data_IF_593000489977
#
_entry.id   IF_593000489977
#
_cell.length_a   1.000
_cell.length_b   1.000
_cell.length_c   1.000
_cell.angle_alpha   90.00
_cell.angle_beta   90.00
_cell.angle_gamma   90.00
#
_symmetry.space_group_name_H-M   'P 1'
#
loop_
_entity.id
_entity.type
_entity.pdbx_description
1 polymer ?
#
# COMPACT_ATOMS: atom_id res chain seq x y z
N UNK A 1 -7.89 10.82 20.93
CA UNK A 1 -7.80 9.19 20.32
C UNK A 1 -6.97 8.41 21.64
N UNK A 2 -7.18 6.93 21.22
CA UNK A 2 -5.95 6.48 22.17
C UNK A 2 -4.90 6.02 20.83
N UNK A 3 -3.90 5.74 21.44
CA UNK A 3 -2.72 5.27 20.60
C UNK A 3 -2.25 4.08 21.10
N UNK A 4 -1.62 3.12 20.76
CA UNK A 4 -0.58 2.19 21.47
C UNK A 4 0.34 2.06 20.28
N UNK A 5 1.51 1.48 21.17
CA UNK A 5 2.79 0.76 20.56
C UNK A 5 3.11 -0.49 20.35
N UNK A 6 2.98 -0.48 19.21
CA UNK A 6 3.03 -2.51 18.97
C UNK A 6 4.41 -2.86 18.65
N UNK A 7 5.46 -2.35 17.94
CA UNK A 7 6.65 -2.41 18.17
C UNK A 7 7.85 -1.60 17.54
N UNK A 8 8.92 -1.84 17.91
CA UNK A 8 10.35 -1.47 17.26
C UNK A 8 11.45 -2.17 16.43
N UNK A 9 11.86 -2.36 15.22
CA UNK A 9 12.25 -3.17 14.88
C UNK A 9 13.73 -2.31 14.89
N UNK A 10 15.03 -2.38 15.23
CA UNK A 10 15.98 -1.11 15.40
C UNK A 10 17.01 -1.27 14.26
N UNK A 11 16.86 -1.81 13.27
CA UNK A 11 17.47 -1.97 12.26
C UNK A 11 16.47 -1.38 10.77
N UNK A 12 17.09 -1.28 9.58
CA UNK A 12 16.76 -1.71 8.61
C UNK A 12 15.45 -2.49 8.29
N UNK A 13 14.69 -2.47 7.41
CA UNK A 13 13.80 -2.99 7.13
C UNK A 13 13.11 -2.80 5.76
N UNK A 14 12.06 -3.51 5.17
CA UNK A 14 10.96 -3.25 4.29
C UNK A 14 10.54 -2.27 4.08
N UNK A 15 9.95 -2.02 4.81
CA UNK A 15 9.45 -0.71 5.04
C UNK A 15 10.48 0.61 5.17
N UNK A 16 11.70 0.54 5.24
CA UNK A 16 12.85 1.38 4.89
C UNK A 16 13.33 1.70 3.85
N UNK A 17 13.13 0.31 2.80
CA UNK A 17 13.32 0.59 1.88
C UNK A 17 12.30 1.34 1.02
N UNK A 18 10.93 0.93 1.03
CA UNK A 18 9.91 1.66 0.70
C UNK A 18 9.91 3.13 1.07
N UNK A 19 10.20 3.51 2.45
CA UNK A 19 10.31 4.74 2.20
C UNK A 19 11.30 5.44 1.76
N UNK A 20 12.57 4.92 1.57
CA UNK A 20 13.46 5.77 0.77
C UNK A 20 13.28 5.77 -0.68
N UNK A 21 12.55 5.11 -0.97
CA UNK A 21 11.59 5.19 -2.52
C UNK A 21 11.06 5.80 -2.41
N UNK A 22 9.88 5.95 -1.91
CA UNK A 22 8.70 7.14 -1.50
C UNK A 22 9.23 8.52 -1.34
N UNK A 23 10.30 8.71 -0.70
CA UNK A 23 10.88 9.83 -0.57
C UNK A 23 12.13 10.83 -1.06
N UNK A 24 13.10 9.30 -1.69
CA UNK A 24 14.33 9.67 -2.72
C UNK A 24 15.22 9.87 -1.06
N UNK A 25 14.91 10.29 0.23
CA UNK A 25 15.78 9.39 1.21
C UNK A 25 16.68 8.76 1.36
N UNK A 26 17.99 8.63 1.08
CA UNK A 26 18.29 6.92 0.85
C UNK A 26 18.60 6.81 2.69
N UNK A 27 18.13 6.21 3.28
CA UNK A 27 17.98 5.68 4.76
C UNK A 27 19.11 4.77 5.01
N UNK A 28 19.74 3.53 3.90
CA UNK A 28 20.31 2.82 4.29
C UNK A 28 21.94 3.60 3.95
N UNK A 29 21.96 4.61 2.94
CA UNK A 29 23.00 5.16 3.32
C UNK A 29 23.52 5.88 4.52
N UNK A 30 22.49 6.61 4.50
CA UNK A 30 22.31 7.49 5.61
C UNK A 30 22.75 7.02 7.23
N UNK A 31 22.15 5.62 7.23
CA UNK A 31 22.45 5.12 8.54
C UNK A 31 23.74 4.78 8.62
N UNK A 32 24.43 3.95 7.32
CA UNK A 32 25.65 3.86 7.67
C UNK A 32 26.82 5.01 7.67
N UNK A 33 26.14 6.36 6.90
CA UNK A 33 27.52 7.40 7.69
C UNK A 33 27.19 7.80 8.67
N UNK A 34 26.22 7.70 9.92
CA UNK A 34 25.56 7.80 11.07
C UNK A 34 26.30 6.69 12.12
N UNK A 35 26.75 5.68 11.47
CA UNK A 35 27.58 4.32 12.52
C UNK A 35 28.88 4.70 12.16
N UNK A 36 28.97 5.51 11.38
CA UNK A 36 30.79 6.06 11.28
C UNK A 36 31.35 7.18 11.95
N UNK A 37 30.15 7.66 12.54
CA UNK A 37 29.98 9.27 13.88
C UNK A 37 29.68 10.65 13.01
N UNK A 38 29.33 10.74 11.28
CA UNK A 38 28.98 11.70 11.03
C UNK A 38 27.99 12.02 10.91
N UNK A 39 27.53 13.01 11.31
CA UNK A 39 26.27 14.00 11.64
C UNK A 39 25.47 14.34 10.71
N UNK A 40 24.18 14.17 10.84
CA UNK A 40 23.00 14.87 9.79
C UNK A 40 23.30 15.56 8.98
N UNK A 41 23.86 16.75 9.93
CA UNK A 41 23.96 18.29 9.23
C UNK A 41 25.34 17.89 8.46
N UNK A 42 26.25 16.98 8.50
CA UNK A 42 27.41 17.03 7.45
C UNK A 42 27.29 16.14 6.02
N UNK A 43 26.23 15.20 6.69
CA UNK A 43 25.47 14.06 5.06
C UNK A 43 24.93 15.18 3.95
N UNK A 44 25.80 15.15 3.16
CA UNK A 44 24.71 15.96 1.87
C UNK A 44 23.65 15.41 1.15
N UNK A 45 22.63 15.98 1.19
CA UNK A 45 21.23 15.51 0.39
C UNK A 45 21.62 15.55 -1.26
N UNK A 46 22.24 13.67 -1.74
CA UNK A 46 22.32 13.38 -2.65
C UNK A 46 21.13 14.10 -4.24
N UNK A 47 19.99 14.42 -3.89
CA UNK A 47 18.52 14.72 -4.62
C UNK A 47 18.59 15.63 -4.95
N UNK A 48 19.24 16.94 -3.89
CA UNK A 48 19.10 18.61 -3.77
C UNK A 48 20.26 18.88 -4.03
N UNK A 49 21.53 18.12 -3.29
CA UNK A 49 22.85 18.29 -3.64
C UNK A 49 23.27 19.90 -3.33
N UNK A 50 22.51 20.74 -2.97
CA UNK A 50 22.70 21.86 -1.88
C UNK A 50 22.51 21.75 -0.74
N UNK A 51 21.39 21.16 -0.28
CA UNK A 51 20.71 20.86 1.14
C UNK A 51 21.53 19.67 2.04
N UNK A 52 21.73 19.75 3.38
CA UNK A 52 22.28 18.13 4.27
C UNK A 52 21.28 17.19 4.37
N UNK A 53 21.41 15.76 4.93
CA UNK A 53 20.28 14.63 5.07
C UNK A 53 19.42 15.22 6.63
N UNK A 54 19.43 16.48 7.04
CA UNK A 54 18.99 16.69 8.29
C UNK A 54 17.68 17.53 8.22
N UNK A 55 16.67 16.61 7.43
CA UNK A 55 15.27 17.41 7.40
C UNK A 55 14.64 16.20 6.84
N UNK A 56 12.96 16.70 6.78
CA UNK A 56 12.05 15.87 6.66
C UNK A 56 11.52 15.95 5.06
N UNK A 57 11.91 14.66 4.53
CA UNK A 57 11.09 14.96 3.47
C UNK A 57 9.57 15.44 3.12
N UNK A 58 9.51 16.43 2.39
CA UNK A 58 7.73 16.42 2.42
C UNK A 58 7.67 16.13 0.89
N UNK A 59 6.57 15.50 0.38
CA UNK A 59 6.15 14.83 -0.93
C UNK A 59 4.48 15.25 -1.57
N UNK A 60 4.85 15.83 -2.72
CA UNK A 60 3.95 16.67 -3.41
C UNK A 60 2.42 15.10 -4.52
N UNK A 61 3.24 14.25 -4.36
CA UNK A 61 2.43 12.70 -4.37
C UNK A 61 2.15 11.84 -3.80
N UNK A 62 1.27 10.43 -3.65
CA UNK A 62 0.97 9.66 -3.09
C UNK A 62 1.38 8.29 -3.97
N UNK A 63 2.16 8.14 -2.39
CA UNK A 63 2.62 6.39 -2.64
C UNK A 63 1.78 5.30 -2.49
N UNK A 64 1.74 4.40 -3.06
CA UNK A 64 1.09 3.63 -2.77
C UNK A 64 1.72 2.07 -2.99
N UNK A 65 1.58 1.41 -1.72
CA UNK A 65 2.23 -0.09 -2.39
C UNK A 65 1.19 -1.35 -1.97
N UNK A 66 1.09 -2.08 -2.83
CA UNK A 66 0.33 -3.28 -2.57
C UNK A 66 1.31 -5.12 -2.68
N UNK A 67 1.03 -5.44 -2.03
CA UNK A 67 1.77 -6.85 -2.01
C UNK A 67 1.25 -7.52 -3.16
N UNK A 68 2.17 -8.74 -3.61
CA UNK A 68 2.27 -9.70 -4.34
C UNK A 68 2.18 -10.95 -3.83
N UNK A 69 1.08 -11.66 -4.28
CA UNK A 69 0.59 -13.01 -3.29
C UNK A 69 1.31 -14.31 -4.67
N UNK A 70 1.00 -14.79 -4.53
CA UNK A 70 1.19 -16.49 -5.66
C UNK A 70 0.80 -18.14 -4.83
N UNK A 71 -0.71 -17.89 -3.75
CA UNK A 71 -0.95 -18.52 -3.32
C UNK A 71 -1.61 -20.24 -3.84
N UNK A 72 -1.92 -19.50 -4.87
CA UNK A 72 -1.56 -20.77 -6.16
C UNK A 72 -1.50 -21.84 -6.28
N UNK A 73 -0.62 -21.82 -6.28
CA UNK A 73 0.77 -22.58 -6.28
C UNK A 73 0.66 -23.44 -5.17
N UNK A 74 0.15 -23.23 -4.07
CA UNK A 74 -0.20 -23.87 -2.94
C UNK A 74 -1.08 -24.64 -2.09
N UNK A 75 -1.74 -25.56 -2.79
CA UNK A 75 -3.12 -26.64 -2.48
C UNK A 75 -3.62 -26.74 -1.59
N UNK A 76 -2.25 -26.81 -0.53
CA UNK A 76 -3.03 -26.91 1.07
C UNK A 76 -2.81 -25.63 2.09
N UNK A 77 -2.45 -24.22 1.16
CA UNK A 77 -1.91 -22.94 2.07
C UNK A 77 -3.62 -22.57 2.10
N UNK A 78 -4.05 -21.80 3.02
CA UNK A 78 -5.21 -20.51 3.29
C UNK A 78 -4.89 -19.69 2.53
N UNK A 79 -5.99 -19.52 1.53
CA UNK A 79 -5.77 -17.88 1.18
C UNK A 79 -6.37 -16.68 2.34
N UNK A 80 -6.71 -16.70 2.99
CA UNK A 80 -6.98 -15.87 4.10
C UNK A 80 -5.34 -14.94 4.50
N UNK A 81 -5.56 -13.90 4.98
CA UNK A 81 -4.28 -13.19 5.21
C UNK A 81 -4.41 -12.51 7.04
N UNK A 82 -3.35 -12.15 7.55
CA UNK A 82 -3.13 -11.99 8.40
C UNK A 82 -2.16 -11.74 9.17
N UNK A 83 -1.98 -11.31 10.72
CA UNK A 83 -0.40 -11.50 11.26
C UNK A 83 0.76 -11.73 10.44
N UNK A 84 0.67 -12.68 10.30
CA UNK A 84 1.90 -13.43 9.18
C UNK A 84 1.60 -13.61 7.62
N UNK A 85 2.88 -12.79 7.40
CA UNK A 85 3.02 -12.66 6.20
C UNK A 85 3.14 -13.75 5.33
N UNK A 86 2.47 -13.58 4.08
CA UNK A 86 2.16 -15.02 2.95
C UNK A 86 2.74 -13.92 1.69
N UNK A 87 2.63 -12.81 1.68
CA UNK A 87 3.09 -12.45 0.65
C UNK A 87 4.62 -12.77 0.13
N UNK A 88 4.66 -12.65 -1.43
CA UNK A 88 6.07 -13.28 -1.98
C UNK A 88 6.70 -11.86 -2.69
N UNK A 89 6.25 -11.00 -2.63
CA UNK A 89 6.65 -9.47 -3.30
C UNK A 89 5.50 -8.22 -2.93
N UNK A 90 6.55 -7.57 -3.42
CA UNK A 90 5.66 -6.20 -3.04
C UNK A 90 5.98 -4.98 -4.54
N UNK A 91 4.23 -4.20 -5.23
CA UNK A 91 4.83 -3.47 -6.15
C UNK A 91 4.79 -1.87 -5.06
N UNK A 92 4.88 -0.66 -5.87
CA UNK A 92 5.26 0.38 -5.05
C UNK A 92 4.95 1.16 -6.41
N UNK A 93 3.41 2.48 -6.46
CA UNK A 93 3.36 3.46 -7.34
C UNK A 93 3.34 4.67 -6.75
N UNK A 94 3.55 5.76 -7.84
CA UNK A 94 3.46 7.29 -7.51
C UNK A 94 2.23 7.33 -8.37
N UNK A 95 1.48 8.75 -7.75
CA UNK A 95 0.26 9.29 -8.58
C UNK A 95 0.17 10.40 -7.78
N UNK A 96 -0.39 11.54 -8.57
CA UNK A 96 -0.58 13.09 -8.07
C UNK A 96 -1.77 12.74 -6.96
N UNK A 97 -2.88 11.73 -7.12
CA UNK A 97 -3.90 11.12 -6.20
C UNK A 97 -3.70 10.18 -6.04
N UNK A 98 -4.46 9.32 -4.72
CA UNK A 98 -4.76 8.17 -4.61
C UNK A 98 -5.39 7.47 -5.70
N UNK A 99 -6.43 7.85 -6.16
CA UNK A 99 -7.31 6.55 -7.22
C UNK A 99 -5.77 6.43 -8.72
N UNK A 100 -5.35 7.29 -8.84
CA UNK A 100 -4.13 7.18 -10.02
C UNK A 100 -3.07 6.20 -9.48
N UNK A 101 -2.47 6.68 -8.00
CA UNK A 101 -1.36 5.63 -7.79
C UNK A 101 -1.95 4.19 -7.20
N UNK A 102 -3.26 4.07 -6.85
CA UNK A 102 -3.65 2.75 -6.70
C UNK A 102 -4.25 2.10 -7.82
N UNK A 103 -4.25 2.84 -8.72
CA UNK A 103 -5.09 2.12 -10.06
C UNK A 103 -3.29 1.87 -11.26
N UNK A 104 -2.48 2.65 -10.53
CA UNK A 104 -1.24 1.98 -11.21
C UNK A 104 -0.18 0.93 -10.26
N UNK A 105 -0.77 0.94 -8.89
CA UNK A 105 0.21 -0.55 -7.93
C UNK A 105 -0.87 -1.83 -8.84
N UNK A 106 -2.04 -1.55 -8.95
CA UNK A 106 -2.66 -2.78 -8.72
C UNK A 106 -2.65 -3.33 -9.96
N UNK A 107 -2.21 -2.46 -11.66
CA UNK A 107 -2.01 -3.19 -12.33
C UNK A 107 -0.31 -3.71 -12.27
N UNK A 108 0.23 -3.23 -11.82
CA UNK A 108 1.92 -3.78 -11.38
C UNK A 108 1.48 -5.15 -10.77
N UNK A 109 0.95 -5.54 -9.81
CA UNK A 109 0.46 -6.70 -9.14
C UNK A 109 0.61 -8.12 -10.43
N UNK A 110 -0.28 -7.86 -11.07
CA UNK A 110 -0.66 -9.18 -12.19
C UNK A 110 -0.74 -8.47 -13.41
N UNK A 111 -0.11 -8.83 -14.51
CA UNK A 111 -0.02 -8.79 -15.98
C UNK A 111 -1.89 -8.84 -16.64
N UNK A 112 -2.46 -9.55 -15.73
CA UNK A 112 -3.86 -10.02 -16.21
C UNK A 112 -5.13 -8.77 -15.22
N UNK A 113 -4.11 -7.83 -14.51
CA UNK A 113 -4.86 -7.01 -13.64
C UNK A 113 -5.66 -5.75 -14.15
N UNK A 114 -5.96 -5.03 -14.90
CA UNK A 114 -6.27 -3.79 -15.67
C UNK A 114 -6.10 -2.95 -14.60
N UNK A 115 -6.68 -3.30 -13.50
CA UNK A 115 -6.78 -2.00 -12.25
C UNK A 115 -7.88 -2.45 -10.95
N UNK A 116 -8.51 -1.45 -10.78
CA UNK A 116 -9.97 -1.58 -9.60
C UNK A 116 -10.61 -2.17 -10.22
N UNK A 117 -10.89 -3.58 -10.91
CA UNK A 117 -11.69 -3.88 -11.35
C UNK A 117 -13.38 -4.84 -11.19
N UNK A 118 -14.06 -4.52 -11.12
CA UNK A 118 -15.17 -5.13 -10.48
C UNK A 118 -16.15 -6.29 -11.01
N UNK A 119 -15.40 -6.52 -12.09
CA UNK A 119 -15.98 -7.93 -12.81
C UNK A 119 -14.99 -8.72 -12.68
N UNK A 120 -13.94 -8.66 -12.34
CA UNK A 120 -12.50 -10.08 -11.75
C UNK A 120 -13.51 -10.89 -10.84
N UNK A 121 -14.15 -10.69 -9.77
CA UNK A 121 -14.48 -11.42 -8.86
C UNK A 121 -16.27 -10.90 -8.60
N UNK A 122 -16.54 -11.94 -7.60
CA UNK A 122 -17.74 -11.94 -7.42
C UNK A 122 -17.98 -11.04 -5.55
N UNK A 123 -19.27 -10.49 -5.78
CA UNK A 123 -19.22 -10.00 -4.06
C UNK A 123 -19.58 -11.45 -3.13
N UNK A 124 -18.45 -11.42 -2.13
CA UNK A 124 -18.43 -12.33 -1.01
C UNK A 124 -18.38 -11.65 0.49
N UNK A 125 -19.24 -11.57 1.18
CA UNK A 125 -19.23 -10.84 2.15
C UNK A 125 -18.38 -11.32 3.60
N UNK A 126 -18.15 -12.75 3.28
CA UNK A 126 -17.25 -13.38 4.15
C UNK A 126 -15.69 -13.11 4.01
N UNK A 127 -15.46 -12.91 2.40
CA UNK A 127 -14.04 -12.14 1.71
C UNK A 127 -13.46 -10.57 2.25
N UNK A 128 -14.59 -10.08 2.37
CA UNK A 128 -14.50 -8.79 3.09
C UNK A 128 -14.16 -8.36 4.32
N UNK A 129 -14.82 -9.24 5.06
CA UNK A 129 -14.87 -9.74 6.77
C UNK A 129 -13.47 -10.42 7.55
N UNK A 130 -13.41 -11.65 6.51
CA UNK A 130 -12.20 -11.99 6.49
C UNK A 130 -11.01 -11.71 5.53
N UNK A 131 -9.95 -11.15 5.50
CA UNK A 131 -9.36 -10.56 4.18
C UNK A 131 -8.49 -11.74 3.34
N UNK A 132 -8.36 -11.90 2.72
CA UNK A 132 -7.79 -12.78 1.67
C UNK A 132 -6.88 -11.82 0.56
N UNK A 133 -6.01 -12.36 -0.44
CA UNK A 133 -5.27 -11.87 -1.64
C UNK A 133 -5.96 -11.28 -2.38
N UNK A 134 -7.39 -11.65 -2.84
CA UNK A 134 -8.20 -11.01 -3.38
C UNK A 134 -9.37 -10.24 -3.18
N UNK A 135 -9.35 -9.65 -1.74
CA UNK A 135 -10.67 -8.72 -1.20
C UNK A 135 -10.88 -7.38 -1.77
N UNK A 136 -9.49 -7.23 -2.54
CA UNK A 136 -10.34 -5.83 -2.98
C UNK A 136 -10.77 -5.92 -4.62
N UNK A 137 -10.69 -7.05 -5.39
CA UNK A 137 -11.32 -7.27 -6.30
C UNK A 137 -13.25 -7.69 -5.88
N UNK A 138 -12.88 -8.09 -4.96
CA UNK A 138 -14.25 -8.68 -4.09
C UNK A 138 -15.24 -6.96 -3.52
N UNK A 139 -14.06 -6.55 -2.61
CA UNK A 139 -14.49 -5.17 -2.78
C UNK A 139 -15.13 -4.02 -3.73
N UNK A 140 -14.71 -4.18 -4.88
CA UNK A 140 -14.76 -3.54 -6.35
C UNK A 140 -16.40 -3.98 -6.59
N UNK A 141 -16.36 -5.40 -6.85
CA UNK A 141 -17.76 -5.72 -7.05
C UNK A 141 -18.64 -5.35 -5.92
N UNK A 142 -18.61 -4.85 -4.60
CA UNK A 142 -19.34 -4.95 -3.82
C UNK A 142 -19.73 -3.54 -4.16
N UNK A 143 -18.67 -2.48 -4.03
CA UNK A 143 -19.14 -0.76 -4.62
C UNK A 143 -20.16 -1.08 -6.14
N UNK A 144 -19.65 -1.52 -6.64
CA UNK A 144 -20.22 -1.96 -8.31
C UNK A 144 -22.16 -2.31 -7.85
N UNK A 145 -21.93 -3.04 -6.96
CA UNK A 145 -23.63 -3.96 -6.36
C UNK A 145 -24.20 -3.12 -5.46
N UNK A 146 -23.74 -1.06 -5.67
CA UNK A 146 -24.42 -0.11 -4.87
C UNK A 146 -24.28 -0.15 -2.99
N UNK A 147 -23.22 -1.37 -2.59
CA UNK A 147 -23.07 -1.68 -0.77
C UNK A 147 -22.68 -0.02 -0.54
N UNK A 148 -23.33 0.51 0.78
CA UNK A 148 -22.60 1.70 1.34
C UNK A 148 -21.58 1.86 1.72
N UNK A 149 -20.75 3.03 1.67
CA UNK A 149 -19.40 3.04 2.41
C UNK A 149 -19.51 2.68 4.00
N UNK A 150 -20.40 3.10 4.49
CA UNK A 150 -21.02 2.68 6.14
C UNK A 150 -20.58 0.63 6.22
N UNK A 151 -21.34 0.27 5.45
CA UNK A 151 -21.38 -1.45 5.38
C UNK A 151 -20.04 -1.87 5.21
N UNK A 152 -19.52 -1.12 4.07
CA UNK A 152 -18.07 -1.64 3.55
C UNK A 152 -17.20 -1.42 5.00
N UNK A 153 -17.38 -0.26 5.53
CA UNK A 153 -16.68 0.01 6.88
C UNK A 153 -16.73 -1.24 7.77
N UNK A 154 -17.88 -1.08 8.21
CA UNK A 154 -18.51 -2.27 8.59
C UNK A 154 -17.77 -3.62 8.91
N UNK A 155 -17.97 -3.99 7.42
CA UNK A 155 -16.96 -5.19 7.05
C UNK A 155 -15.39 -5.08 6.66
N UNK A 156 -14.76 -3.93 6.64
CA UNK A 156 -13.65 -4.09 6.31
C UNK A 156 -12.33 -3.62 6.98
N UNK A 157 -13.57 -2.86 7.83
CA UNK A 157 -12.23 -1.58 8.92
C UNK A 157 -11.90 -0.82 8.13
N UNK A 158 -11.72 -0.89 6.47
CA UNK A 158 -10.93 -0.39 5.91
C UNK A 158 -11.37 1.50 5.79
N UNK A 159 -10.31 2.05 6.18
CA UNK A 159 -11.07 3.58 6.58
C UNK A 159 -12.34 4.32 5.27
N UNK A 160 -13.45 5.03 6.11
CA UNK A 160 -14.08 5.86 4.59
C UNK A 160 -13.59 6.56 3.99
N UNK A 161 -12.14 7.06 4.22
CA UNK A 161 -11.55 7.77 2.94
C UNK A 161 -11.53 7.15 2.14
N UNK A 162 -10.60 6.29 2.68
CA UNK A 162 -10.11 5.33 0.99
C UNK A 162 -11.43 4.26 0.58
N UNK A 163 -12.37 4.41 1.27
CA UNK A 163 -13.54 3.20 0.52
C UNK A 163 -13.96 4.44 -0.71
N UNK A 164 -14.30 5.93 0.15
CA UNK A 164 -15.14 6.91 -0.89
C UNK A 164 -14.22 6.92 -2.27
N UNK A 165 -12.67 7.19 -2.03
CA UNK A 165 -11.81 7.14 -3.22
C UNK A 165 -11.84 5.67 -4.38
N UNK A 166 -12.10 4.56 -3.73
CA UNK A 166 -12.70 3.44 -4.19
C UNK A 166 -13.75 3.44 -4.82
N UNK A 167 -14.64 3.64 -4.54
CA UNK A 167 -16.30 4.24 -4.87
C UNK A 167 -15.87 5.14 -5.98
N UNK A 168 -15.17 6.58 -5.90
CA UNK A 168 -14.88 7.44 -7.23
C UNK A 168 -14.34 6.25 -8.50
N UNK A 169 -13.42 5.10 -8.38
CA UNK A 169 -13.42 4.46 -9.26
C UNK A 169 -14.08 3.62 -10.30
N UNK A 170 -14.80 3.12 -9.16
CA UNK A 170 -16.01 2.40 -9.57
C UNK A 170 -17.38 3.09 -10.47
N UNK A 171 -17.65 4.45 -10.03
CA UNK A 171 -18.52 5.16 -10.71
C UNK A 171 -18.38 5.75 -11.99
N UNK A 172 -17.02 5.32 -12.54
CA UNK A 172 -16.55 5.70 -13.85
C UNK A 172 -16.65 4.50 -14.53
N UNK A 173 -16.68 3.31 -13.82
CA UNK A 173 -17.42 2.53 -15.15
C UNK A 173 -19.13 2.37 -15.53
N UNK A 174 -19.43 3.57 -14.91
CA UNK A 174 -20.99 3.37 -15.30
C UNK A 174 -21.11 4.45 -15.91
N UNK A 175 -20.95 5.26 -16.70
CA UNK A 175 -20.50 6.00 -17.67
C UNK A 175 -20.01 4.72 -19.19
#
# INVERSE_FOLDING_TARGET
EEFYIIEVNARLSRSSALASKATGYPLAYVAAKLALGIPLPTIKNSVTGVTTACFEPSLDYCVVKIPRWDLAKFNRVSTKIGSSMKSVGEVMAIGRNFEEAFQKALRMVDENVNGFDPYLNNVNENELQEPTDKRMFVLAAALKKNYSIDKLYELTKIDRWFLQKLKNIIDHYRI
#
